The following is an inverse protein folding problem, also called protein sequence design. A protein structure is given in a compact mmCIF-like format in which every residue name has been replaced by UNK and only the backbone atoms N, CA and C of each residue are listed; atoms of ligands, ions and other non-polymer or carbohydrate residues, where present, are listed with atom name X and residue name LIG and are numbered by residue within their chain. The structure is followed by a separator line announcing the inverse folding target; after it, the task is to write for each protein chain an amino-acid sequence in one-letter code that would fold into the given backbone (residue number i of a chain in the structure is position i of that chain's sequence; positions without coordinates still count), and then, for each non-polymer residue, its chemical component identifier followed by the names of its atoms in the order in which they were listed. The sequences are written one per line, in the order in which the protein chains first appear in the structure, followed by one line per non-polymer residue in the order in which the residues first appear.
data_IF_594333730966
#
_entry.id   IF_594333730966
#
_cell.length_a   1.000
_cell.length_b   1.000
_cell.length_c   1.000
_cell.angle_alpha   90.00
_cell.angle_beta   90.00
_cell.angle_gamma   90.00
#
_symmetry.space_group_name_H-M   'P 1'
#
loop_
_entity.id
_entity.type
_entity.pdbx_description
1 polymer ?
#
# COMPACT_ATOMS: atom_id res chain seq x y z
N UNK A 1 -10.87 4.20 -7.39
CA UNK A 1 -10.80 4.27 -6.34
C UNK A 1 -10.23 5.02 -5.53
N UNK A 2 -10.37 6.03 -4.43
CA UNK A 2 -9.67 6.73 -3.64
C UNK A 2 -8.90 6.25 -2.21
N UNK A 3 -8.39 7.24 -2.05
CA UNK A 3 -7.23 6.87 -0.84
C UNK A 3 -7.91 6.24 0.54
N UNK A 4 -9.08 6.42 0.96
CA UNK A 4 -9.70 6.72 1.80
C UNK A 4 -10.20 5.41 1.72
N UNK A 5 -10.54 4.73 0.73
CA UNK A 5 -11.17 3.33 0.64
C UNK A 5 -10.04 2.77 0.36
N UNK A 6 -8.82 2.49 0.30
CA UNK A 6 -7.73 1.83 -0.05
C UNK A 6 -7.36 1.57 1.39
N UNK A 7 -7.45 2.89 1.98
CA UNK A 7 -6.96 2.96 3.59
C UNK A 7 -7.62 1.92 4.08
N UNK A 8 -8.94 2.30 4.37
CA UNK A 8 -9.64 1.42 4.80
C UNK A 8 -9.81 -0.08 4.85
N UNK A 9 -10.24 -0.29 3.41
CA UNK A 9 -9.83 -1.76 2.93
C UNK A 9 -8.77 -2.53 3.56
N UNK A 10 -7.89 -2.00 3.11
CA UNK A 10 -6.20 -2.64 3.87
C UNK A 10 -6.32 -2.84 5.95
N UNK A 11 -6.68 -1.91 6.17
CA UNK A 11 -7.31 -1.76 7.44
C UNK A 11 -7.96 -2.95 8.11
N UNK A 12 -8.89 -3.31 7.34
CA UNK A 12 -10.05 -4.33 7.53
C UNK A 12 -8.68 -5.62 6.94
N UNK A 13 -8.14 -5.69 5.77
CA UNK A 13 -7.82 -7.48 5.81
C UNK A 13 -6.75 -7.54 6.37
N UNK A 14 -6.19 -6.77 7.31
CA UNK A 14 -4.92 -7.13 7.84
C UNK A 14 -4.79 -6.32 9.72
N UNK A 15 -5.79 -6.52 9.49
CA UNK A 15 -6.74 -5.45 11.06
C UNK A 15 -6.09 -6.46 12.41
N UNK A 16 -6.10 -7.53 12.36
CA UNK A 16 -5.55 -9.11 13.29
C UNK A 16 -3.98 -8.75 13.07
N UNK A 17 -3.50 -8.40 11.79
CA UNK A 17 -1.75 -8.56 11.47
C UNK A 17 -1.30 -7.85 11.87
N UNK A 18 -2.20 -6.32 11.54
CA UNK A 18 -0.88 -4.84 11.83
C UNK A 18 -0.69 -5.25 13.31
N UNK A 19 0.73 -4.40 13.19
CA UNK A 19 1.58 -4.26 14.03
C UNK A 19 0.96 -2.74 14.77
N UNK A 20 1.93 -1.96 15.81
CA UNK A 20 1.17 -0.72 16.66
C UNK A 20 2.40 -0.12 16.22
N UNK A 21 2.00 1.24 16.36
CA UNK A 21 2.95 2.54 16.24
C UNK A 21 2.59 3.02 17.78
N UNK A 22 3.36 3.23 18.83
CA UNK A 22 3.60 4.17 20.16
C UNK A 22 3.85 5.21 19.65
N UNK A 23 3.24 6.60 19.97
CA UNK A 23 2.93 8.05 20.24
C UNK A 23 3.58 8.39 20.68
N UNK A 24 4.47 9.65 21.20
CA UNK A 24 5.02 10.12 22.01
C UNK A 24 4.36 10.25 23.75
N UNK A 25 3.16 10.26 23.07
CA UNK A 25 2.25 10.23 24.54
C UNK A 25 2.25 9.20 25.31
N UNK A 26 2.63 8.09 24.64
CA UNK A 26 2.00 6.78 24.94
C UNK A 26 0.98 6.25 24.48
N UNK A 27 0.03 6.79 23.74
CA UNK A 27 -1.21 6.20 22.85
C UNK A 27 -0.81 4.84 22.18
N UNK A 28 -1.64 4.19 21.71
CA UNK A 28 -1.05 2.92 20.80
C UNK A 28 -2.00 2.81 19.55
N UNK A 29 -1.64 2.90 18.39
CA UNK A 29 -2.54 2.91 17.05
C UNK A 29 -1.74 2.01 16.02
N UNK A 30 -3.08 1.18 15.24
CA UNK A 30 -2.83 0.23 14.50
C UNK A 30 -1.58 1.02 13.70
N UNK A 31 -0.44 -0.04 13.30
CA UNK A 31 0.50 0.49 12.26
C UNK A 31 0.11 0.31 10.77
N UNK A 32 -0.50 1.57 10.53
CA UNK A 32 -1.28 1.52 9.08
C UNK A 32 -1.18 3.37 9.25
N UNK A 33 -0.64 3.94 7.99
CA UNK A 33 -0.91 5.12 7.34
C UNK A 33 -0.39 5.29 5.90
N UNK A 34 -0.92 6.43 5.77
CA UNK A 34 -0.64 7.05 3.84
C UNK A 34 0.46 8.01 4.10
N UNK A 35 1.64 7.59 3.35
CA UNK A 35 2.46 7.54 2.76
C UNK A 35 2.41 8.97 1.95
N UNK A 36 2.87 10.50 2.45
CA UNK A 36 2.31 11.54 1.79
C UNK A 36 3.31 12.51 2.37
N UNK A 37 2.87 13.81 2.14
CA UNK A 37 3.52 15.23 2.39
C UNK A 37 4.13 14.80 4.14
N UNK A 38 3.35 14.45 4.40
CA UNK A 38 3.55 14.29 6.07
C UNK A 38 3.62 12.32 6.40
N UNK A 39 4.85 12.18 6.20
CA UNK A 39 4.98 10.73 6.53
C UNK A 39 5.21 10.80 8.19
N UNK A 40 5.81 8.89 8.77
CA UNK A 40 5.35 8.63 10.15
C UNK A 40 6.55 9.63 10.68
N UNK A 41 6.27 10.73 11.70
CA UNK A 41 6.91 11.23 12.59
C UNK A 41 8.20 10.48 12.91
N UNK A 42 9.58 10.42 12.78
CA UNK A 42 10.71 9.76 13.08
C UNK A 42 10.73 9.17 14.78
N UNK A 43 9.30 10.38 15.52
CA UNK A 43 9.14 9.96 17.08
C UNK A 43 8.34 8.90 17.11
N UNK A 44 7.76 8.66 16.20
CA UNK A 44 6.83 7.05 16.60
C UNK A 44 7.70 5.78 16.60
N UNK A 45 7.31 5.42 17.66
CA UNK A 45 7.95 3.57 17.54
C UNK A 45 6.92 2.31 16.89
N UNK A 46 7.88 2.13 15.76
CA UNK A 46 6.90 0.67 15.16
C UNK A 46 7.42 -0.12 15.60
N UNK A 47 6.10 -1.48 15.61
CA UNK A 47 6.52 -2.66 16.84
C UNK A 47 5.52 -3.93 15.67
N UNK A 48 6.00 -4.64 15.07
CA UNK A 48 5.21 -6.16 14.26
C UNK A 48 5.61 -5.16 12.30
N UNK A 49 4.10 -5.78 12.27
CA UNK A 49 3.63 -5.38 10.53
C UNK A 49 3.23 -4.00 10.48
N UNK A 50 3.91 -3.25 9.44
CA UNK A 50 3.79 -1.85 9.15
C UNK A 50 3.38 -2.03 7.93
N UNK A 51 1.71 -1.49 7.65
CA UNK A 51 1.09 -0.83 6.34
C UNK A 51 1.78 0.23 5.93
N UNK A 52 1.75 0.64 4.95
CA UNK A 52 1.98 2.33 4.02
C UNK A 52 1.54 2.30 2.74
N UNK A 53 0.59 3.24 2.81
CA UNK A 53 -0.24 3.91 1.03
C UNK A 53 0.34 4.45 0.65
N UNK A 54 1.05 4.57 -0.56
CA UNK A 54 0.95 5.76 -0.91
C UNK A 54 -0.15 6.80 -1.34
N UNK A 55 0.05 7.85 -0.84
CA UNK A 55 -1.04 9.29 -0.95
C UNK A 55 -1.62 9.42 -2.39
N UNK A 56 -0.74 9.40 -3.24
CA UNK A 56 -1.24 9.36 -4.56
C UNK A 56 -0.72 8.40 -5.47
N UNK A 57 -1.75 7.96 -6.09
CA UNK A 57 -1.52 6.60 -7.04
C UNK A 57 -0.70 6.95 -8.83
N UNK A 58 -0.01 5.97 -8.65
CA UNK A 58 0.90 5.89 -9.88
C UNK A 58 -0.38 6.36 -11.12
N UNK A 59 0.14 7.10 -11.76
CA UNK A 59 -0.49 6.96 -12.92
C UNK A 59 0.17 6.96 -14.49
N UNK A 60 -0.28 6.12 -14.79
CA UNK A 60 0.40 5.94 -16.39
C UNK A 60 -0.41 5.54 -17.71
N UNK A 61 -0.41 6.37 -18.43
CA UNK A 61 -0.81 6.62 -19.77
C UNK A 61 -0.27 5.84 -20.64
N UNK A 62 -1.54 5.20 -21.62
CA UNK A 62 -1.01 4.38 -22.84
C UNK A 62 -2.07 4.95 -23.95
N UNK A 63 -1.39 4.78 -25.00
CA UNK A 63 -2.40 5.68 -26.20
C UNK A 63 -3.25 4.55 -27.12
N UNK A 64 -3.94 4.44 -27.36
CA UNK A 64 -5.13 3.49 -28.41
C UNK A 64 -5.38 3.99 -29.14
N UNK A 65 -5.95 3.81 -30.47
CA UNK A 65 -6.70 4.32 -31.90
C UNK A 65 -7.69 4.89 -31.44
N UNK A 66 -7.73 6.42 -31.14
CA UNK A 66 -8.84 7.48 -30.91
C UNK A 66 -8.87 7.37 -29.64
N UNK A 67 -8.31 6.73 -28.36
CA UNK A 67 -8.61 7.38 -27.15
C UNK A 67 -7.39 6.81 -26.42
N UNK A 68 -7.21 7.04 -24.64
CA UNK A 68 -6.09 7.23 -23.85
C UNK A 68 -6.72 6.06 -22.89
N UNK A 69 -6.05 5.26 -22.45
CA UNK A 69 -5.95 4.22 -21.71
C UNK A 69 -5.38 4.86 -20.32
N UNK A 70 -5.75 5.42 -19.27
CA UNK A 70 -5.01 6.01 -18.01
C UNK A 70 -5.28 4.84 -17.42
N UNK A 71 -4.00 3.78 -16.59
CA UNK A 71 -4.02 2.94 -15.82
C UNK A 71 -3.64 3.51 -14.29
N UNK A 72 -4.41 3.52 -13.25
CA UNK A 72 -3.93 4.13 -11.95
C UNK A 72 -3.49 2.87 -11.47
N UNK A 73 -2.25 3.20 -10.04
CA UNK A 73 -2.44 1.96 -9.28
C UNK A 73 -1.82 2.52 -8.23
N UNK A 74 -2.54 1.68 -6.95
CA UNK A 74 -2.11 2.52 -5.47
C UNK A 74 -0.77 1.36 -5.14
N UNK A 75 -0.03 2.11 -4.83
CA UNK A 75 1.22 0.79 -3.48
C UNK A 75 1.04 1.15 -2.43
N UNK A 76 1.44 -0.34 -2.09
CA UNK A 76 0.97 -0.61 -0.83
C UNK A 76 2.12 -1.57 -0.30
N UNK A 77 3.29 -0.91 0.90
CA UNK A 77 4.20 -1.03 1.18
C UNK A 77 4.30 -1.73 2.62
N UNK A 78 4.41 -2.85 2.43
CA UNK A 78 4.12 -3.67 3.91
C UNK A 78 5.85 -3.93 4.65
N UNK A 79 5.96 -3.59 5.62
CA UNK A 79 7.21 -3.74 6.09
C UNK A 79 6.86 -4.45 7.63
N UNK A 80 7.73 -5.67 7.74
CA UNK A 80 7.73 -6.36 9.07
C UNK A 80 9.09 -6.07 9.96
N UNK A 81 8.97 -5.27 11.25
CA UNK A 81 10.08 -4.94 11.83
C UNK A 81 10.36 -6.34 13.10
N UNK A 82 9.45 -7.38 12.97
CA UNK A 82 9.59 -8.51 13.94
C UNK A 82 9.78 -9.51 13.70
N UNK A 83 11.23 -10.08 13.79
CA UNK A 83 11.69 -11.31 12.27
C UNK A 83 10.99 -12.47 13.20
N UNK A 84 10.55 -12.59 14.53
CA UNK A 84 10.25 -14.09 14.86
C UNK A 84 8.49 -14.33 14.05
N UNK A 85 7.86 -13.45 13.64
CA UNK A 85 6.83 -13.16 13.02
C UNK A 85 6.44 -13.51 11.73
N UNK A 86 5.37 -14.56 11.49
CA UNK A 86 5.20 -14.80 9.85
C UNK A 86 4.09 -14.36 9.30
N UNK A 87 3.58 -13.16 10.21
CA UNK A 87 2.54 -12.34 9.21
C UNK A 87 2.42 -11.75 8.40
N UNK A 88 3.92 -11.30 8.28
CA UNK A 88 4.18 -10.88 6.49
C UNK A 88 3.83 -11.70 4.86
N UNK A 89 3.97 -12.95 5.14
CA UNK A 89 3.51 -14.30 3.98
C UNK A 89 1.64 -14.08 4.01
N UNK A 90 0.85 -14.32 5.55
CA UNK A 90 -0.49 -13.89 5.28
C UNK A 90 -0.77 -12.74 4.99
N UNK A 91 -0.44 -11.34 5.49
CA UNK A 91 -0.77 -10.22 4.85
C UNK A 91 -1.19 -10.02 3.72
N UNK A 92 0.43 -10.49 2.59
CA UNK A 92 0.67 -10.77 1.06
C UNK A 92 -0.44 -11.85 0.53
N UNK A 93 -0.99 -12.97 1.12
CA UNK A 93 -1.73 -13.77 0.75
C UNK A 93 -3.54 -13.33 0.75
N UNK A 94 -4.06 -12.36 2.14
CA UNK A 94 -4.96 -12.03 2.28
C UNK A 94 -5.24 -10.11 1.09
N UNK A 95 -3.90 -9.67 0.78
CA UNK A 95 -4.04 -9.16 -0.28
C UNK A 95 -3.98 -9.17 -1.39
N UNK A 96 -3.78 -10.09 -2.15
CA UNK A 96 -3.48 -10.61 -3.15
C UNK A 96 -4.99 -11.28 -3.82
N UNK A 97 -5.30 -12.11 -2.51
CA UNK A 97 -6.74 -12.78 -2.68
C UNK A 97 -7.74 -11.75 -3.33
N UNK A 98 -7.81 -10.56 -2.43
CA UNK A 98 -8.82 -9.50 -2.94
C UNK A 98 -8.56 -8.47 -3.61
N UNK A 99 -7.07 -8.73 -4.02
CA UNK A 99 -6.51 -7.78 -5.44
C UNK A 99 -5.64 -8.72 -6.37
N UNK A 100 -6.99 -9.28 -6.82
CA UNK A 100 -5.98 -10.88 -7.88
C UNK A 100 -5.16 -10.17 -8.86
N UNK A 101 -5.38 -8.87 -9.72
CA UNK A 101 -4.22 -8.53 -10.28
C UNK A 101 -3.30 -7.54 -9.69
N UNK A 102 -3.00 -7.33 -8.52
CA UNK A 102 -1.59 -6.89 -7.56
C UNK A 102 -0.11 -7.39 -7.95
N UNK A 103 0.57 -6.95 -8.27
CA UNK A 103 2.20 -7.06 -8.90
C UNK A 103 2.53 -7.24 -7.52
N UNK A 104 3.40 -8.00 -7.14
CA UNK A 104 4.49 -8.02 -6.00
C UNK A 104 5.54 -7.72 -6.45
N UNK A 105 6.55 -6.77 -5.44
CA UNK A 105 7.73 -6.55 -6.52
C UNK A 105 8.29 -6.24 -4.80
N UNK A 106 9.89 -6.54 -4.63
CA UNK A 106 10.55 -6.32 -3.69
C UNK A 106 10.48 -7.58 -2.59
N UNK A 107 11.74 -8.45 -2.44
CA UNK A 107 12.32 -9.51 -1.51
C UNK A 107 13.43 -9.44 -1.83
N UNK A 108 14.57 -7.77 -1.41
CA UNK A 108 15.40 -8.06 -0.82
C UNK A 108 15.90 -8.98 0.42
N UNK A 109 15.85 -10.07 0.92
CA UNK A 109 15.95 -10.49 2.62
C UNK A 109 17.18 -10.65 2.19
N UNK A 110 17.64 -10.13 3.88
CA UNK A 110 19.23 -10.41 4.61
C UNK A 110 19.65 -9.06 5.23
N UNK A 111 18.52 -8.11 5.35
CA UNK A 111 19.47 -8.31 7.34
C UNK A 111 18.64 -8.69 8.08
N UNK A 112 19.14 -9.07 9.20
CA UNK A 112 18.51 -10.36 10.04
C UNK A 112 17.31 -10.29 10.63
N UNK A 113 17.02 -8.98 10.39
CA UNK A 113 15.58 -8.01 11.24
C UNK A 113 14.44 -7.72 10.39
N UNK A 114 14.65 -7.63 9.62
CA UNK A 114 13.69 -6.67 8.45
C UNK A 114 13.52 -7.56 7.59
N UNK A 115 11.65 -7.76 7.29
CA UNK A 115 11.53 -7.76 5.99
C UNK A 115 10.50 -6.46 5.40
N UNK A 116 10.36 -6.77 3.67
CA UNK A 116 10.17 -5.69 3.38
C UNK A 116 9.47 -6.40 1.69
N UNK A 117 7.90 -5.79 1.16
CA UNK A 117 7.29 -6.92 0.18
C UNK A 117 6.34 -4.95 0.11
N UNK A 118 6.19 -4.96 -1.66
CA UNK A 118 5.63 -4.08 -1.90
C UNK A 118 5.02 -4.18 -2.96
N UNK A 119 3.76 -3.85 -2.86
CA UNK A 119 2.68 -4.48 -3.75
C UNK A 119 1.90 -3.15 -4.50
N UNK A 120 1.65 -3.33 -6.01
CA UNK A 120 1.14 -2.63 -6.39
C UNK A 120 -0.76 -2.92 -7.01
N UNK A 121 -1.27 -2.32 -6.59
CA UNK A 121 -3.06 -2.97 -6.95
C UNK A 121 -3.36 -2.06 -8.26
N UNK A 122 -3.56 -2.62 -8.89
CA UNK A 122 -4.14 -1.82 -9.96
C UNK A 122 -5.46 -1.17 -9.64
N UNK A 123 -5.66 0.38 -10.67
CA UNK A 123 -6.99 0.49 -10.74
C UNK A 123 -7.22 1.56 -11.98
N UNK A 124 -7.89 0.42 -12.72
CA UNK A 124 -7.80 0.79 -13.99
C UNK A 124 -8.85 1.62 -14.58
N UNK A 125 -9.12 2.85 -14.73
CA UNK A 125 -10.15 4.38 -15.11
C UNK A 125 -9.87 4.11 -16.88
N UNK A 126 -10.88 3.54 -17.56
CA UNK A 126 -11.01 3.88 -19.26
C UNK A 126 -11.45 5.15 -19.72
N UNK A 127 -10.58 6.34 -20.12
CA UNK A 127 -11.02 7.89 -20.15
C UNK A 127 -11.30 7.87 -22.19
N UNK A 128 -11.68 8.63 -22.83
CA UNK A 128 -12.10 8.77 -23.72
C UNK A 128 -11.22 10.30 -23.82
N UNK A 129 -10.40 10.23 -24.65
CA UNK A 129 -9.61 11.53 -25.29
C UNK A 129 -10.42 12.44 -25.55
N UNK A 130 -10.22 13.60 -24.59
CA UNK A 130 -10.73 15.54 -25.08
C UNK A 130 -11.13 15.25 -26.77
N UNK A 131 -12.57 14.81 -27.18
CA UNK A 131 -12.91 15.56 -28.07
C UNK A 131 -12.55 16.82 -28.54
N UNK A 132 -12.00 17.39 -29.33
CA UNK A 132 -11.83 18.40 -29.98
C UNK A 132 -13.14 19.35 -29.58
N UNK A 133 -13.49 20.57 -28.68
CA UNK A 133 -14.49 21.16 -28.99
C UNK A 133 -14.25 21.72 -30.54
N UNK A 134 -15.28 21.42 -31.24
CA UNK A 134 -15.73 21.83 -32.36
C UNK A 134 -15.88 24.12 -32.47
#
# INVERSE_FOLDING_TARGET
MNIKQVRDTVEVLLTDLLGSYTLPDGTIIPAIYVDGKYGVPKSWKVSGLEASIKQYPLRRSRPLLVMVEMRMSWEIVLSQYSPSAEDMDEAIDRVLRHFPDTTLTGFPSSDREYQYARLVVPDLEIKTQYLRAN
#
